data_IF_386161474033
#
_entry.id   IF_386161474033
#
_cell.length_a   1.000
_cell.length_b   1.000
_cell.length_c   1.000
_cell.angle_alpha   90.00
_cell.angle_beta   90.00
_cell.angle_gamma   90.00
#
_symmetry.space_group_name_H-M   'P 1'
#
loop_
_entity.id
_entity.type
_entity.pdbx_description
1 polymer ?
#
# COMPACT_ATOMS: atom_id res chain seq x y z
N UNK A 1 -52.81 8.96 7.40
CA UNK A 1 -51.66 7.78 7.16
C UNK A 1 -49.95 8.45 6.87
N UNK A 2 -49.52 7.78 8.51
CA UNK A 2 -48.13 8.30 8.46
C UNK A 2 -47.49 7.01 6.89
N UNK A 3 -46.44 7.75 6.51
CA UNK A 3 -45.60 6.84 5.45
C UNK A 3 -44.76 6.01 6.53
N UNK A 4 -45.02 5.00 6.60
CA UNK A 4 -43.30 4.30 6.92
C UNK A 4 -42.23 4.41 6.26
N UNK A 5 -41.20 5.00 6.58
CA UNK A 5 -40.05 5.07 5.83
C UNK A 5 -39.54 3.82 6.04
N UNK A 6 -38.63 3.05 4.65
CA UNK A 6 -38.41 1.91 4.80
C UNK A 6 -36.97 2.44 5.10
N UNK A 7 -36.32 2.16 6.58
CA UNK A 7 -34.79 2.11 6.75
C UNK A 7 -34.13 0.67 6.02
N UNK A 8 -33.45 1.38 4.75
CA UNK A 8 -32.31 0.88 4.28
C UNK A 8 -31.37 0.36 5.18
N UNK A 9 -31.33 -0.46 5.76
CA UNK A 9 -30.64 -0.88 6.44
C UNK A 9 -29.55 -1.60 5.47
N UNK A 10 -28.21 -0.80 5.19
CA UNK A 10 -27.35 -1.38 4.41
C UNK A 10 -26.44 -2.71 4.90
N UNK A 11 -26.14 -3.67 4.32
CA UNK A 11 -25.50 -4.66 4.42
C UNK A 11 -24.10 -4.71 4.63
N UNK A 12 -23.84 -4.07 6.19
CA UNK A 12 -22.43 -3.71 6.82
C UNK A 12 -21.54 -4.52 6.75
N UNK A 13 -21.78 -6.13 6.64
CA UNK A 13 -21.45 -7.45 6.71
C UNK A 13 -20.23 -7.53 5.51
N UNK A 14 -21.10 -7.32 4.37
CA UNK A 14 -20.76 -6.62 2.67
C UNK A 14 -19.62 -5.68 1.98
N UNK A 15 -19.81 -5.15 3.07
CA UNK A 15 -18.96 -3.88 2.89
C UNK A 15 -17.69 -3.92 3.83
N UNK A 16 -17.69 -3.96 4.70
CA UNK A 16 -16.05 -4.54 5.28
C UNK A 16 -15.27 -5.80 4.43
N UNK A 17 -16.10 -6.85 4.34
CA UNK A 17 -15.53 -7.91 3.41
C UNK A 17 -15.05 -7.33 2.29
N UNK A 18 -15.19 -6.25 1.45
CA UNK A 18 -14.99 -5.81 0.10
C UNK A 18 -13.79 -4.28 0.50
N UNK A 19 -13.59 -4.12 2.12
CA UNK A 19 -12.50 -3.17 2.29
C UNK A 19 -11.66 -4.00 2.96
N UNK A 20 -11.38 -5.74 3.36
CA UNK A 20 -10.77 -6.49 4.12
C UNK A 20 -9.65 -6.57 2.85
N UNK A 21 -10.84 -7.39 1.25
CA UNK A 21 -10.25 -7.59 0.36
C UNK A 21 -9.38 -6.24 -0.06
N UNK A 22 -10.07 -5.57 -0.40
CA UNK A 22 -9.04 -4.04 -1.34
C UNK A 22 -8.16 -4.19 -0.33
N UNK A 23 -7.54 -4.29 1.17
CA UNK A 23 -6.32 -3.90 1.94
C UNK A 23 -5.27 -5.45 1.75
N UNK A 24 -5.86 -6.44 1.48
CA UNK A 24 -5.00 -7.87 1.38
C UNK A 24 -4.74 -7.26 -0.45
N UNK A 25 -5.25 -6.85 -1.22
CA UNK A 25 -4.84 -6.87 -2.49
C UNK A 25 -3.70 -5.91 -2.11
N UNK A 26 -3.97 -4.30 -1.70
CA UNK A 26 -3.25 -3.11 -1.52
C UNK A 26 -1.84 -3.71 -0.90
N UNK A 27 -1.56 -4.33 0.11
CA UNK A 27 -0.37 -5.21 1.01
C UNK A 27 -0.05 -5.98 -0.45
N UNK A 28 -0.44 -7.05 -0.45
CA UNK A 28 0.11 -7.90 -1.79
C UNK A 28 1.36 -7.20 -3.08
N UNK A 29 -0.09 -5.64 -3.46
CA UNK A 29 1.18 -4.96 -4.13
C UNK A 29 1.82 -4.63 -3.76
N UNK A 30 2.03 -3.76 -2.53
CA UNK A 30 3.27 -3.35 -1.84
C UNK A 30 4.52 -4.08 -1.77
N UNK A 31 4.01 -5.44 -0.90
CA UNK A 31 5.44 -6.32 -1.09
C UNK A 31 6.01 -6.46 -2.66
N UNK A 32 5.26 -6.94 -3.51
CA UNK A 32 5.70 -7.15 -5.12
C UNK A 32 6.73 -6.07 -5.00
N UNK A 33 6.25 -4.40 -5.21
CA UNK A 33 6.81 -3.41 -5.22
C UNK A 33 8.16 -3.30 -4.35
N UNK A 34 7.91 -3.31 -3.25
CA UNK A 34 9.44 -3.46 -2.67
C UNK A 34 10.29 -4.35 -3.30
N UNK A 35 9.89 -5.44 -3.58
CA UNK A 35 10.78 -6.67 -3.97
C UNK A 35 11.47 -6.13 -5.53
N UNK A 36 10.53 -5.40 -6.05
CA UNK A 36 10.75 -4.69 -7.68
C UNK A 36 11.84 -3.60 -7.15
N UNK A 37 11.59 -2.79 -6.09
CA UNK A 37 12.39 -1.33 -5.95
C UNK A 37 13.92 -2.57 -5.50
N UNK A 38 13.85 -3.20 -4.91
CA UNK A 38 15.13 -4.20 -4.22
C UNK A 38 16.35 -4.70 -5.03
N UNK A 39 15.02 -4.99 -5.85
CA UNK A 39 16.31 -5.59 -7.61
C UNK A 39 16.80 -4.63 -8.18
N UNK A 40 16.10 -3.19 -8.26
CA UNK A 40 16.19 -2.15 -9.33
C UNK A 40 17.60 -1.68 -8.26
N UNK A 41 17.56 -1.27 -7.38
CA UNK A 41 18.63 -0.88 -6.72
C UNK A 41 19.79 -1.47 -6.60
N UNK A 42 19.66 -3.14 -6.40
CA UNK A 42 21.12 -4.40 -6.96
C UNK A 42 21.59 -3.75 -8.11
N UNK A 43 20.67 -3.94 -9.28
CA UNK A 43 20.58 -3.45 -10.78
C UNK A 43 21.19 -2.46 -11.00
N UNK A 44 21.17 -0.89 -10.60
CA UNK A 44 21.46 0.11 -9.93
C UNK A 44 23.54 0.24 -9.74
N UNK A 45 23.34 -0.20 -8.25
CA UNK A 45 24.66 -0.67 -7.76
C UNK A 45 25.43 -1.27 -8.61
N UNK A 46 25.35 -2.38 -9.35
CA UNK A 46 26.04 -3.21 -9.99
C UNK A 46 26.50 -2.50 -11.37
N UNK A 47 25.33 -2.17 -12.18
CA UNK A 47 25.76 -1.02 -13.09
C UNK A 47 26.93 -0.02 -12.95
N UNK A 48 26.50 0.62 -11.65
CA UNK A 48 27.80 1.96 -10.95
C UNK A 48 29.29 1.09 -11.14
N UNK A 49 29.64 0.05 -10.21
CA UNK A 49 30.33 -0.95 -9.88
C UNK A 49 31.06 -0.34 -11.76
N UNK A 50 30.56 -0.74 -12.85
CA UNK A 50 30.76 -1.23 -14.40
C UNK A 50 31.22 -0.04 -14.90
N UNK A 51 30.19 0.91 -14.79
CA UNK A 51 30.70 2.14 -15.35
C UNK A 51 32.19 2.83 -14.57
N UNK A 52 31.72 2.75 -13.22
CA UNK A 52 33.35 2.95 -12.62
C UNK A 52 34.86 2.51 -13.30
N UNK A 53 34.80 1.21 -13.03
CA UNK A 53 35.56 0.06 -13.35
C UNK A 53 36.34 0.66 -15.49
N UNK A 54 34.74 1.06 -16.14
CA UNK A 54 35.57 1.66 -17.09
C UNK A 54 36.20 2.78 -17.29
N UNK A 55 35.28 3.89 -16.23
CA UNK A 55 36.02 5.03 -15.93
C UNK A 55 37.60 4.81 -15.39
N UNK A 56 37.78 3.90 -14.64
CA UNK A 56 39.59 3.52 -14.23
C UNK A 56 40.27 3.38 -15.64
N UNK A 57 39.75 2.67 -16.18
CA UNK A 57 40.47 1.68 -17.50
C UNK A 57 40.43 2.88 -18.76
N UNK A 58 39.31 3.77 -18.81
CA UNK A 58 39.99 5.03 -19.62
C UNK A 58 40.94 6.27 -19.41
N UNK A 59 41.29 6.14 -17.89
CA UNK A 59 42.16 6.73 -17.47
C UNK A 59 43.53 6.22 -17.66
N UNK A 60 43.68 4.78 -17.16
CA UNK A 60 44.68 4.50 -17.40
C UNK A 60 45.46 4.53 -18.89
N UNK A 61 44.59 4.29 -20.01
CA UNK A 61 44.75 4.57 -21.02
C UNK A 61 44.51 5.80 -22.03
N UNK A 62 44.53 6.79 -20.85
CA UNK A 62 45.05 8.35 -21.96
C UNK A 62 46.40 8.85 -22.24
N UNK A 63 46.28 8.57 -23.64
CA UNK A 63 47.20 8.66 -24.48
C UNK A 63 47.98 7.72 -25.51
N UNK A 64 47.03 6.76 -25.05
CA UNK A 64 46.88 5.30 -25.91
C UNK A 64 45.44 5.06 -26.91
N UNK A 65 45.95 4.42 -28.33
CA UNK A 65 44.91 5.02 -29.09
C UNK A 65 43.78 4.39 -28.11
N UNK A 66 43.80 3.67 -27.39
CA UNK A 66 42.52 2.72 -26.74
C UNK A 66 41.59 3.94 -26.07
N UNK A 67 42.50 5.01 -25.95
CA UNK A 67 41.99 5.69 -24.98
C UNK A 67 39.89 6.05 -25.55
N UNK A 68 40.04 6.48 -26.95
CA UNK A 68 38.51 7.04 -27.13
C UNK A 68 37.20 6.01 -27.06
N UNK A 69 37.61 4.34 -27.41
CA UNK A 69 37.19 3.60 -27.34
C UNK A 69 36.69 3.20 -25.55
N UNK A 70 37.54 3.14 -25.00
CA UNK A 70 37.15 2.90 -23.46
C UNK A 70 36.26 4.14 -22.83
N UNK A 71 36.81 5.41 -23.53
CA UNK A 71 35.77 6.46 -22.63
C UNK A 71 34.50 6.39 -23.19
N UNK A 72 34.56 5.92 -24.64
CA UNK A 72 32.55 5.97 -25.03
C UNK A 72 32.74 4.83 -23.94
N UNK A 73 32.81 3.33 -24.05
CA UNK A 73 32.02 2.29 -23.51
C UNK A 73 31.98 2.92 -21.67
N UNK A 74 32.56 3.93 -21.32
CA UNK A 74 32.27 4.38 -19.79
C UNK A 74 31.01 5.13 -20.05
N UNK A 75 30.94 6.00 -20.91
CA UNK A 75 30.12 7.24 -20.77
C UNK A 75 28.64 6.62 -21.36
N UNK A 76 28.84 5.39 -22.12
CA UNK A 76 27.32 4.39 -22.01
C UNK A 76 27.08 4.20 -21.00
N UNK A 77 28.25 3.61 -19.95
CA UNK A 77 27.64 2.66 -18.66
C UNK A 77 27.37 4.01 -17.80
N UNK A 78 27.76 5.40 -17.62
CA UNK A 78 27.14 5.98 -17.16
C UNK A 78 25.45 6.44 -17.26
N UNK A 79 25.42 6.67 -18.99
CA UNK A 79 23.93 6.64 -19.19
C UNK A 79 22.68 5.21 -18.73
N UNK A 80 23.31 4.57 -18.72
CA UNK A 80 23.08 3.50 -18.03
C UNK A 80 22.34 3.19 -16.69
N UNK A 81 23.28 3.66 -15.75
CA UNK A 81 24.00 3.73 -14.87
C UNK A 81 22.07 4.94 -14.31
N UNK A 82 22.29 5.77 -15.24
CA UNK A 82 21.53 7.19 -14.63
C UNK A 82 20.06 6.73 -15.00
N UNK A 83 19.82 5.66 -16.19
CA UNK A 83 18.47 4.65 -16.61
C UNK A 83 18.10 3.91 -15.15
N UNK A 84 18.91 2.96 -14.80
CA UNK A 84 18.53 2.15 -13.89
C UNK A 84 18.27 2.72 -12.47
N UNK A 85 18.71 4.14 -12.39
CA UNK A 85 18.68 5.22 -10.89
C UNK A 85 17.01 5.06 -11.12
N UNK A 86 16.66 6.08 -12.45
CA UNK A 86 15.46 6.24 -12.32
C UNK A 86 14.60 5.19 -11.83
N UNK A 87 14.51 3.70 -12.76
CA UNK A 87 13.32 3.19 -12.61
C UNK A 87 13.71 2.69 -11.16
N UNK A 88 14.83 2.34 -10.41
CA UNK A 88 14.63 2.55 -9.20
C UNK A 88 13.88 3.21 -8.20
N UNK A 89 14.19 4.71 -8.77
CA UNK A 89 13.33 5.82 -7.64
C UNK A 89 11.99 5.63 -8.04
N UNK A 90 11.42 5.00 -9.57
CA UNK A 90 9.83 4.97 -9.71
C UNK A 90 9.06 3.52 -8.93
N UNK A 91 10.14 2.29 -8.86
CA UNK A 91 9.89 1.54 -8.03
C UNK A 91 9.74 1.46 -6.82
N UNK A 92 10.41 2.02 -6.01
CA UNK A 92 10.41 2.97 -5.01
C UNK A 92 8.93 4.13 -4.70
N UNK A 93 9.05 4.57 -5.67
CA UNK A 93 7.36 5.54 -5.48
C UNK A 93 6.33 4.83 -5.80
N UNK A 94 6.18 3.69 -6.48
CA UNK A 94 4.96 2.66 -6.64
C UNK A 94 4.73 1.87 -5.27
N UNK A 95 6.20 1.34 -4.50
CA UNK A 95 6.00 0.58 -3.30
C UNK A 95 5.26 1.97 -2.53
N UNK A 96 5.62 3.33 -1.85
CA UNK A 96 5.52 3.98 -1.21
C UNK A 96 3.96 4.42 -1.57
N UNK A 97 3.03 4.23 -2.61
CA UNK A 97 2.19 4.89 -2.87
C UNK A 97 0.54 3.50 -3.01
N UNK A 98 1.42 2.07 -3.04
CA UNK A 98 0.86 1.09 -2.76
C UNK A 98 0.77 0.76 -0.97
N UNK A 99 1.73 0.93 -0.23
CA UNK A 99 1.77 0.91 1.00
C UNK A 99 0.86 1.93 1.79
N UNK A 100 0.74 3.51 0.97
CA UNK A 100 -0.12 4.03 1.46
C UNK A 100 -1.63 3.96 1.60
N UNK A 101 -1.77 2.95 0.57
CA UNK A 101 -3.08 3.16 0.05
C UNK A 101 -4.03 1.44 0.81
N UNK A 102 -3.07 0.98 0.77
CA UNK A 102 -3.20 0.14 2.15
C UNK A 102 -3.16 0.55 3.36
N UNK A 103 -2.78 1.68 3.80
CA UNK A 103 -2.68 2.11 5.50
C UNK A 103 -4.20 2.58 5.06
N UNK A 104 -4.44 3.01 4.25
CA UNK A 104 -5.91 4.02 4.38
C UNK A 104 -7.15 2.91 4.25
N UNK A 105 -6.84 2.11 3.35
CA UNK A 105 -8.34 0.45 3.63
C UNK A 105 -8.02 -0.06 4.70
N UNK A 106 -6.81 -0.20 5.65
CA UNK A 106 -6.79 -1.14 7.18
C UNK A 106 -7.50 0.33 8.28
N UNK A 107 -7.71 1.68 7.81
CA UNK A 107 -8.13 2.60 8.58
C UNK A 107 -9.40 2.45 8.66
N UNK A 108 -9.78 2.80 6.89
CA UNK A 108 -11.26 2.50 6.66
C UNK A 108 -12.10 0.93 6.99
N UNK A 109 -11.70 -0.09 7.33
CA UNK A 109 -11.72 -1.83 7.49
C UNK A 109 -11.96 -1.34 9.04
N UNK A 110 -11.09 -0.57 9.75
CA UNK A 110 -10.83 -0.87 11.05
C UNK A 110 -12.22 0.45 11.74
N UNK A 111 -12.45 1.34 11.03
CA UNK A 111 -13.86 2.10 11.20
C UNK A 111 -14.85 1.36 11.39
N UNK A 112 -15.47 0.87 9.98
CA UNK A 112 -16.38 0.19 9.78
C UNK A 112 -16.46 -1.13 10.67
N UNK A 113 -15.69 -1.43 11.55
CA UNK A 113 -15.84 -2.86 12.35
C UNK A 113 -16.14 -1.81 13.27
N UNK A 114 -16.08 -1.04 14.22
CA UNK A 114 -16.12 -0.54 15.28
C UNK A 114 -17.63 0.47 15.01
N UNK A 115 -18.36 0.82 13.77
CA UNK A 115 -19.60 1.25 13.86
C UNK A 115 -20.31 -0.17 13.91
N UNK A 116 -19.87 -1.31 13.01
CA UNK A 116 -20.94 -2.18 13.09
C UNK A 116 -20.80 -3.08 14.83
N UNK A 117 -19.91 -2.57 15.90
CA UNK A 117 -20.08 -3.22 17.03
C UNK A 117 -21.23 -2.40 18.04
N UNK A 118 -20.89 -0.80 17.46
CA UNK A 118 -21.58 0.37 18.06
C UNK A 118 -23.33 0.02 17.91
N UNK A 119 -23.76 -0.38 16.75
CA UNK A 119 -25.17 -0.56 16.28
C UNK A 119 -26.23 -1.60 16.70
N UNK A 120 -25.19 -2.58 17.76
CA UNK A 120 -26.29 -3.99 18.68
C UNK A 120 -26.00 -4.06 19.46
N UNK A 121 -25.95 -2.95 20.39
CA UNK A 121 -25.56 -2.50 22.18
C UNK A 121 -27.17 -1.30 22.03
N UNK A 122 -28.29 -1.32 21.45
CA UNK A 122 -29.20 0.09 21.56
C UNK A 122 -30.18 -0.40 21.75
N UNK A 123 -30.78 -1.57 22.26
CA UNK A 123 -32.51 -2.06 22.31
C UNK A 123 -32.91 -3.01 23.71
N UNK A 124 -32.48 -3.30 24.53
CA UNK A 124 -32.75 -3.39 25.45
C UNK A 124 -33.16 -3.09 27.44
N UNK A 125 -33.39 -2.19 27.35
CA UNK A 125 -33.23 -1.15 29.09
C UNK A 125 -34.67 -0.40 29.09
N UNK A 126 -36.03 -0.36 28.46
CA UNK A 126 -37.53 -0.28 28.70
C UNK A 126 -38.59 -1.44 28.94
N UNK A 127 -37.97 -2.77 29.96
CA UNK A 127 -39.52 -3.59 29.93
C UNK A 127 -39.41 -4.03 31.50
N UNK A 128 -39.00 -3.53 32.53
CA UNK A 128 -39.43 -4.17 33.71
C UNK A 128 -40.27 -2.74 34.67
N UNK A 129 -41.51 -1.95 34.74
CA UNK A 129 -42.26 -2.06 35.68
C UNK A 129 -43.68 -1.09 35.37
N UNK A 130 -44.12 -2.46 35.16
CA UNK A 130 -46.07 -2.47 35.52
C UNK A 130 -46.40 -3.18 35.84
N UNK A 131 -46.09 -4.15 36.90
CA UNK A 131 -46.77 -5.13 37.85
C UNK A 131 -48.20 -4.10 38.44
N UNK A 132 -49.57 -4.69 37.44
CA UNK A 132 -50.41 -4.57 38.61
C UNK A 132 -50.56 -5.67 39.66
N UNK A 133 -50.51 -5.80 40.95
CA UNK A 133 -50.81 -5.97 42.51
C UNK A 133 -52.35 -5.82 42.50
N UNK A 134 -52.99 -7.13 42.08
CA UNK A 134 -54.59 -7.39 42.53
C UNK A 134 -54.08 -7.55 43.66
N UNK A 135 -54.45 -7.21 44.78
CA UNK A 135 -55.02 -7.61 45.88
C UNK A 135 -56.53 -7.30 45.93
N UNK A 136 -56.82 -8.92 45.97
CA UNK A 136 -57.88 -8.51 46.20
C UNK A 136 -58.85 -9.09 47.95
N UNK A 137 -58.97 -7.62 48.68
CA UNK A 137 -59.68 -7.86 50.50
C UNK A 137 -61.15 -8.28 49.47
N UNK A 138 -61.52 -9.48 50.04
CA UNK A 138 -63.16 -9.36 50.79
C UNK A 138 -63.58 -10.61 50.74
#
# INVERSE_FOLDING_TARGET
MAAVASIHVPSTCHDLDQLLDSFSEAATRSIVAAEAAAQAELLAATAAEEAAAAYLAAADAVGTPSFESLRDIAEKAERLLEALTLAAAHASQAYTDASAESMHASSAAYEAAILDDDDDDADEDEALKDEPSQAKDT
#
